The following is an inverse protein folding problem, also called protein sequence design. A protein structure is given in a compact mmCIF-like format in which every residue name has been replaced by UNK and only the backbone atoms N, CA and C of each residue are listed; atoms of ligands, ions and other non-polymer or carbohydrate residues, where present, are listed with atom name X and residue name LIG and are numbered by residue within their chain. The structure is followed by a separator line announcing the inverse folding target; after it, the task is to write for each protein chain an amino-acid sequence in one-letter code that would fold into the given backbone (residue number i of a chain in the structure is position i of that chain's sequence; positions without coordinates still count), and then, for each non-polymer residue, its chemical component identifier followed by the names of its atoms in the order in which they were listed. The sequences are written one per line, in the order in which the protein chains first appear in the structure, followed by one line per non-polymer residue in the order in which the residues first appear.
data_IF_400870401654
#
_entry.id   IF_400870401654
#
_cell.length_a   1.000
_cell.length_b   1.000
_cell.length_c   1.000
_cell.angle_alpha   90.00
_cell.angle_beta   90.00
_cell.angle_gamma   90.00
#
_symmetry.space_group_name_H-M   'P 1'
#
loop_
_entity.id
_entity.type
_entity.pdbx_description
1 polymer ?
#
# COMPACT_ATOMS: atom_id res chain seq x y z
N UNK A 1 8.93 3.74 -8.75
CA UNK A 1 7.67 2.97 -9.27
C UNK A 1 8.05 1.20 -10.07
N UNK A 2 7.88 0.43 -9.51
CA UNK A 2 7.70 -0.80 -10.21
C UNK A 2 6.82 -0.96 -10.82
N UNK A 3 7.34 -1.75 -11.78
CA UNK A 3 6.78 -2.43 -13.24
C UNK A 3 5.52 -3.04 -12.92
N UNK A 4 5.50 -3.89 -11.71
CA UNK A 4 4.58 -4.72 -10.89
C UNK A 4 3.29 -4.07 -10.61
N UNK A 5 3.36 -2.80 -10.02
CA UNK A 5 2.72 -1.78 -9.76
C UNK A 5 1.81 -1.05 -10.70
N UNK A 6 2.70 -0.81 -11.40
CA UNK A 6 1.41 -0.13 -12.89
C UNK A 6 0.64 -1.04 -13.57
N UNK A 7 1.13 -2.35 -13.93
CA UNK A 7 0.26 -3.52 -14.46
C UNK A 7 -0.48 -3.83 -14.03
N UNK A 8 -0.32 -4.28 -12.63
CA UNK A 8 -1.70 -4.19 -11.37
C UNK A 8 -2.58 -2.99 -11.86
N UNK A 9 -2.03 -1.97 -11.39
CA UNK A 9 -2.83 -0.52 -11.87
C UNK A 9 -3.64 -0.65 -12.94
N UNK A 10 -3.00 -0.77 -13.98
CA UNK A 10 -3.53 -0.39 -15.62
C UNK A 10 -4.60 -1.38 -16.02
N UNK A 11 -4.88 -2.96 -15.25
CA UNK A 11 -5.34 -4.40 -15.04
C UNK A 11 -7.36 -3.53 -14.61
N UNK A 12 -6.64 -2.89 -13.38
CA UNK A 12 -8.21 -2.28 -12.40
C UNK A 12 -8.56 -1.40 -13.11
N UNK A 13 -8.11 -0.65 -13.71
CA UNK A 13 -8.65 0.88 -14.58
C UNK A 13 -9.37 0.28 -15.67
N UNK A 14 -8.69 -0.92 -16.26
CA UNK A 14 -9.24 -1.75 -17.78
C UNK A 14 -10.88 -2.27 -17.22
N UNK A 15 -11.08 -2.45 -15.97
CA UNK A 15 -12.06 -3.13 -15.72
C UNK A 15 -13.17 -1.77 -15.07
N UNK A 16 -12.86 -0.53 -14.97
CA UNK A 16 -13.33 0.28 -14.01
C UNK A 16 -13.52 0.53 -12.82
N UNK A 17 -12.23 -0.14 -11.96
CA UNK A 17 -11.75 0.18 -10.62
C UNK A 17 -10.86 0.95 -10.46
N UNK A 18 -11.29 2.37 -9.76
CA UNK A 18 -10.37 3.61 -9.53
C UNK A 18 -9.43 3.19 -9.11
N UNK A 19 -8.30 3.35 -9.16
CA UNK A 19 -7.00 3.25 -8.84
C UNK A 19 -5.94 4.40 -8.84
N UNK A 20 -5.92 4.82 -7.54
CA UNK A 20 -4.65 5.68 -7.17
C UNK A 20 -2.96 5.22 -7.17
N UNK A 21 -2.33 5.40 -7.34
CA UNK A 21 -0.68 5.19 -7.00
C UNK A 21 -0.19 6.30 -6.28
N UNK A 22 0.45 5.92 -5.24
CA UNK A 22 1.52 6.67 -4.49
C UNK A 22 2.91 5.97 -4.74
N UNK A 23 3.72 6.67 -5.26
CA UNK A 23 5.01 6.41 -5.36
C UNK A 23 6.18 7.30 -4.00
N UNK A 24 6.39 6.70 -2.75
CA UNK A 24 7.33 7.73 -1.69
C UNK A 24 8.31 8.08 -2.23
N UNK A 25 9.49 7.21 -3.20
CA UNK A 25 10.29 7.44 -3.98
C UNK A 25 10.37 8.59 -4.70
N UNK A 26 9.17 9.08 -5.38
CA UNK A 26 9.12 10.45 -6.47
C UNK A 26 8.40 11.23 -5.44
N UNK A 27 7.25 11.22 -4.46
CA UNK A 27 6.55 12.29 -4.28
C UNK A 27 6.67 12.30 -2.54
N UNK A 28 7.72 13.60 -2.40
CA UNK A 28 8.89 14.05 -0.91
C UNK A 28 7.25 13.84 0.17
N UNK A 29 5.63 14.25 -0.68
CA UNK A 29 4.31 14.62 0.23
C UNK A 29 3.76 13.39 0.50
N UNK A 30 3.96 11.97 0.30
CA UNK A 30 3.68 11.21 -0.22
C UNK A 30 2.57 10.72 1.39
N UNK A 31 3.42 10.95 2.32
CA UNK A 31 2.22 10.56 3.42
C UNK A 31 1.24 11.47 4.01
N UNK A 32 1.26 12.76 2.91
CA UNK A 32 0.21 13.35 3.42
C UNK A 32 -1.26 13.07 2.11
N UNK A 33 -0.45 12.59 1.22
CA UNK A 33 -1.20 11.70 0.49
C UNK A 33 -1.99 10.56 0.50
N UNK A 34 -1.50 10.17 1.17
CA UNK A 34 -2.03 8.53 1.75
C UNK A 34 -2.86 9.08 3.13
N UNK A 35 -2.64 10.00 3.86
CA UNK A 35 -3.84 10.49 4.62
C UNK A 35 -5.50 10.71 4.23
N UNK A 36 -4.75 11.64 2.79
CA UNK A 36 -6.15 12.34 2.47
C UNK A 36 -6.78 11.34 1.69
N UNK A 37 -6.40 10.56 1.15
CA UNK A 37 -6.93 9.32 0.33
C UNK A 37 -7.29 8.30 0.87
N UNK A 38 -6.79 7.65 1.86
CA UNK A 38 -7.29 6.55 2.39
C UNK A 38 -8.21 6.37 2.85
N UNK A 39 -9.13 7.80 3.35
CA UNK A 39 -10.66 7.88 4.18
C UNK A 39 -11.40 7.27 3.03
N UNK A 40 -11.75 7.40 1.61
CA UNK A 40 -12.65 6.87 1.06
C UNK A 40 -12.24 5.48 0.11
N UNK A 41 -11.24 4.84 0.84
CA UNK A 41 -10.21 3.93 -0.05
C UNK A 41 -10.87 2.11 0.51
N UNK A 42 -11.55 1.23 -0.14
CA UNK A 42 -11.72 -0.13 -0.02
C UNK A 42 -10.53 -1.07 0.11
N UNK A 43 -9.49 -0.83 -0.19
CA UNK A 43 -8.26 -1.51 -0.12
C UNK A 43 -6.76 -0.20 -0.30
N UNK A 44 -5.94 -0.84 0.72
CA UNK A 44 -4.68 -0.65 0.24
C UNK A 44 -3.67 -1.54 -0.07
N UNK A 45 -3.12 -1.47 -0.52
CA UNK A 45 -1.34 -2.27 -1.26
C UNK A 45 -0.61 -1.67 -1.10
N UNK A 46 0.45 -2.36 -0.57
CA UNK A 46 1.48 -2.04 -0.13
C UNK A 46 2.34 -2.99 -1.00
N UNK A 47 3.66 -2.42 -2.09
CA UNK A 47 4.92 -3.34 -2.44
C UNK A 47 5.68 -3.05 -1.69
N UNK A 48 5.86 -4.18 -0.44
CA UNK A 48 6.95 -3.83 0.30
C UNK A 48 8.14 -4.61 0.13
N UNK A 49 9.51 -3.98 -0.04
CA UNK A 49 11.04 -4.47 0.19
C UNK A 49 11.47 -4.33 1.37
N UNK A 50 12.72 -4.93 1.74
CA UNK A 50 13.33 -5.27 3.14
C UNK A 50 13.58 -3.84 3.95
N UNK A 51 14.27 -3.33 3.11
CA UNK A 51 14.39 -1.52 3.55
C UNK A 51 12.76 -0.93 3.96
N UNK A 52 11.54 -1.27 3.70
CA UNK A 52 10.51 -0.07 3.48
C UNK A 52 9.89 -0.81 4.88
N UNK A 53 10.13 -1.87 5.70
CA UNK A 53 8.94 -2.88 6.21
C UNK A 53 8.38 -1.33 7.79
N UNK A 54 9.55 -0.92 8.36
CA UNK A 54 9.35 0.24 9.30
C UNK A 54 7.99 1.24 8.77
N UNK A 55 8.40 1.65 7.68
CA UNK A 55 7.37 2.29 7.41
C UNK A 55 6.04 2.02 6.69
N UNK A 56 6.43 0.90 5.85
CA UNK A 56 5.05 0.14 5.71
C UNK A 56 4.19 -0.59 7.17
N UNK A 57 4.89 -0.23 8.39
CA UNK A 57 4.07 -0.53 9.39
C UNK A 57 3.07 0.76 10.29
N UNK A 58 3.99 1.87 9.52
CA UNK A 58 3.29 3.46 10.07
C UNK A 58 2.24 3.43 9.13
N UNK A 59 2.66 2.70 7.43
CA UNK A 59 1.20 3.54 6.97
C UNK A 59 0.19 2.72 7.69
N UNK A 60 0.29 1.32 7.51
CA UNK A 60 -0.66 0.61 8.31
C UNK A 60 -1.27 0.94 9.69
N UNK A 61 -0.51 1.30 10.44
CA UNK A 61 -0.87 2.09 11.73
C UNK A 61 -1.87 3.46 11.45
N UNK A 62 -1.90 3.95 10.37
CA UNK A 62 -1.98 5.83 10.53
C UNK A 62 -3.79 5.41 9.56
N UNK A 63 -3.55 3.52 8.45
CA UNK A 63 -4.86 3.06 8.08
C UNK A 63 -5.65 2.75 8.94
N UNK A 64 -5.56 1.92 10.11
CA UNK A 64 -6.11 1.25 10.53
C UNK A 64 -6.80 2.49 12.03
N UNK A 65 -6.00 4.03 12.03
CA UNK A 65 -6.65 4.64 12.76
C UNK A 65 -7.37 5.77 11.80
N UNK A 66 -7.25 5.97 10.43
CA UNK A 66 -8.38 6.53 10.08
C UNK A 66 -9.78 6.09 9.10
N UNK A 67 -9.04 5.05 8.95
CA UNK A 67 -10.29 4.12 7.79
C UNK A 67 -9.98 2.03 8.47
N UNK A 68 -10.40 2.28 9.25
CA UNK A 68 -10.38 0.67 9.87
C UNK A 68 -10.88 -0.42 9.32
N UNK A 69 -12.16 -0.50 8.73
CA UNK A 69 -12.57 -0.82 7.73
C UNK A 69 -12.11 -1.10 6.52
N UNK A 70 -11.18 -0.56 6.00
CA UNK A 70 -10.00 -0.37 4.91
C UNK A 70 -9.40 -2.05 5.03
N UNK A 71 -8.72 -2.62 3.99
CA UNK A 71 -8.66 -3.85 3.78
C UNK A 71 -7.16 -4.02 3.20
N UNK A 72 -6.28 -4.11 4.15
CA UNK A 72 -4.74 -3.87 3.77
C UNK A 72 -4.14 -4.79 3.00
N UNK A 73 -3.38 -5.13 1.87
CA UNK A 73 -2.98 -6.38 1.41
C UNK A 73 -1.36 -5.96 0.95
N UNK A 74 -0.11 -6.70 1.33
CA UNK A 74 0.98 -6.63 1.30
C UNK A 74 1.28 -7.55 0.02
N UNK A 75 1.80 -6.79 -0.72
CA UNK A 75 2.97 -7.75 -1.85
C UNK A 75 4.59 -6.69 -1.79
N UNK A 76 5.10 -7.80 -2.97
CA UNK A 76 6.31 -7.57 -3.27
C UNK A 76 7.40 -8.57 -2.15
N UNK A 77 8.64 -8.49 -2.42
CA UNK A 77 9.57 -10.17 -2.50
C UNK A 77 9.32 -9.60 -0.48
N UNK A 78 9.65 -8.88 0.18
CA UNK A 78 9.41 -9.34 1.75
C UNK A 78 8.27 -9.96 2.40
N UNK A 79 7.04 -9.72 1.98
CA UNK A 79 5.93 -10.38 2.67
C UNK A 79 5.78 -11.73 1.72
N UNK A 80 5.97 -11.63 0.71
CA UNK A 80 6.27 -12.80 -0.26
C UNK A 80 7.51 -14.15 0.66
N UNK A 81 8.67 -13.77 1.16
CA UNK A 81 9.49 -14.38 1.30
C UNK A 81 9.40 -14.51 3.12
N UNK A 82 8.74 -13.28 3.86
CA UNK A 82 9.11 -13.27 5.06
C UNK A 82 7.75 -12.96 5.34
N UNK A 83 6.76 -14.41 5.45
CA UNK A 83 5.39 -14.14 5.97
C UNK A 83 5.29 -13.83 7.55
N UNK A 84 6.00 -14.43 8.41
CA UNK A 84 6.17 -14.52 9.70
C UNK A 84 6.56 -13.17 10.04
N UNK A 85 7.33 -12.28 9.66
CA UNK A 85 7.43 -10.93 9.81
C UNK A 85 7.13 -9.98 9.55
N UNK A 86 5.48 -10.38 8.12
CA UNK A 86 4.43 -9.26 8.03
C UNK A 86 3.02 -9.70 8.71
N UNK A 87 2.72 -10.92 8.59
CA UNK A 87 1.54 -11.47 8.73
C UNK A 87 1.27 -11.54 9.91
N UNK A 88 1.51 -11.24 10.87
CA UNK A 88 0.89 -11.05 12.51
C UNK A 88 0.40 -10.10 12.67
N UNK A 89 0.46 -9.06 11.86
CA UNK A 89 0.59 -7.51 12.18
C UNK A 89 -0.89 -7.10 11.15
N UNK A 90 -1.32 -7.38 10.73
CA UNK A 90 -2.39 -7.57 9.61
C UNK A 90 -3.40 -7.68 10.23
#
# INVERSE_FOLDING_TARGET
MSVGLLSIATYLDSIGIDVEIVDGVRQKNYFVLVKEKIVSCKFVCLSVMTMQISRAFEICRLIRELNPECKIIWGGSHPTFFIKETAIIL
#
